data_IF_068443383976
#
_entry.id   IF_068443383976
#
_cell.length_a   1.000
_cell.length_b   1.000
_cell.length_c   1.000
_cell.angle_alpha   90.00
_cell.angle_beta   90.00
_cell.angle_gamma   90.00
#
_symmetry.space_group_name_H-M   'P 1'
#
loop_
_entity.id
_entity.type
_entity.pdbx_description
1 polymer ?
#
# COMPACT_ATOMS: atom_id res chain seq x y z
N UNK A 1 -1.90 10.81 23.63
CA UNK A 1 -2.18 9.97 22.56
C UNK A 1 -0.85 8.77 23.18
N UNK A 2 -1.14 7.69 22.43
CA UNK A 2 -0.31 6.37 22.42
C UNK A 2 0.95 6.64 21.74
N UNK A 3 2.48 6.40 22.37
CA UNK A 3 3.58 6.13 21.77
C UNK A 3 3.83 5.52 20.72
N UNK A 4 4.21 5.98 19.85
CA UNK A 4 4.27 4.45 18.42
C UNK A 4 4.51 3.39 18.99
N UNK A 5 5.07 3.39 20.02
CA UNK A 5 5.61 1.50 20.85
C UNK A 5 4.56 1.55 21.51
N UNK A 6 3.50 1.87 22.17
CA UNK A 6 2.33 1.69 22.50
C UNK A 6 1.43 0.73 21.70
N UNK A 7 0.99 1.62 20.48
CA UNK A 7 0.22 1.64 19.24
C UNK A 7 1.14 0.13 18.69
N UNK A 8 2.37 -0.16 18.62
CA UNK A 8 2.92 -1.62 18.27
C UNK A 8 2.87 -2.29 19.37
N UNK A 9 2.75 -2.57 20.50
CA UNK A 9 2.64 -3.67 21.40
C UNK A 9 0.93 -4.13 21.21
N UNK A 10 0.31 -2.77 21.11
CA UNK A 10 -1.34 -3.12 20.95
C UNK A 10 -1.83 -3.43 20.06
N UNK A 11 -1.01 -3.31 18.62
CA UNK A 11 -1.41 -4.29 17.50
C UNK A 11 -1.22 -5.43 17.48
N UNK A 12 0.46 -5.58 17.88
CA UNK A 12 0.74 -6.83 18.07
C UNK A 12 -0.19 -7.54 18.70
N UNK A 13 -0.62 -7.73 19.97
CA UNK A 13 -1.28 -8.43 21.27
C UNK A 13 -2.91 -8.65 20.66
N UNK A 14 -3.05 -7.64 19.82
CA UNK A 14 -4.48 -7.59 18.85
C UNK A 14 -4.40 -8.97 17.75
N UNK A 15 -3.48 -9.43 17.61
CA UNK A 15 -2.82 -10.36 16.39
C UNK A 15 -3.47 -11.34 16.41
N UNK A 16 -4.16 -12.26 16.17
CA UNK A 16 -5.16 -13.56 16.65
C UNK A 16 -4.19 -14.75 15.51
N UNK A 17 -3.24 -14.06 14.18
CA UNK A 17 -2.33 -15.39 13.71
C UNK A 17 -1.35 -15.42 14.24
N UNK A 18 -0.45 -16.63 13.98
CA UNK A 18 1.04 -16.36 14.26
C UNK A 18 1.83 -15.38 14.06
N UNK A 19 2.65 -15.14 14.51
CA UNK A 19 3.74 -13.60 14.08
C UNK A 19 5.07 -14.44 14.51
N UNK A 20 5.82 -14.44 13.39
CA UNK A 20 7.00 -14.79 13.26
C UNK A 20 8.11 -13.53 12.50
N UNK A 21 8.99 -13.18 13.82
CA UNK A 21 9.40 -11.47 13.39
C UNK A 21 10.82 -12.01 13.64
N UNK A 22 11.82 -11.48 12.74
CA UNK A 22 13.00 -11.72 12.25
C UNK A 22 13.71 -10.13 12.47
N UNK A 23 14.18 -9.84 13.66
CA UNK A 23 15.27 -9.01 13.83
C UNK A 23 16.08 -8.96 12.60
N UNK A 24 16.06 -7.58 12.12
CA UNK A 24 17.42 -7.13 11.12
C UNK A 24 18.15 -6.11 10.87
N UNK A 25 19.09 -5.88 10.11
CA UNK A 25 19.87 -4.31 9.84
C UNK A 25 19.61 -3.58 8.73
N UNK A 26 18.03 -4.26 8.10
CA UNK A 26 17.58 -3.49 6.92
C UNK A 26 17.23 -2.50 7.27
N UNK A 27 17.04 -1.35 6.38
CA UNK A 27 16.90 -0.07 6.14
C UNK A 27 15.13 0.11 6.26
N UNK A 28 14.53 -0.70 6.09
CA UNK A 28 12.91 -1.22 6.06
C UNK A 28 12.54 -2.01 6.29
N UNK A 29 11.35 -1.98 6.66
CA UNK A 29 10.13 -2.76 7.52
C UNK A 29 9.52 -3.78 6.21
N UNK A 30 9.50 -4.99 6.27
CA UNK A 30 8.55 -5.97 5.53
C UNK A 30 7.82 -6.73 5.96
N UNK A 31 6.71 -7.20 5.60
CA UNK A 31 5.45 -7.71 6.14
C UNK A 31 5.06 -9.03 5.15
N UNK A 32 4.64 -9.87 5.25
CA UNK A 32 4.01 -10.91 4.43
C UNK A 32 2.86 -11.43 5.21
N UNK A 33 1.77 -11.62 4.79
CA UNK A 33 0.88 -12.31 5.48
C UNK A 33 0.46 -13.86 4.58
N UNK A 34 0.40 -14.86 5.08
CA UNK A 34 -0.46 -16.27 4.44
C UNK A 34 -2.02 -16.34 5.02
N UNK A 35 -2.72 -16.44 3.88
CA UNK A 35 -3.69 -16.11 4.89
C UNK A 35 -4.34 -18.38 4.79
N UNK A 36 -3.55 -18.64 3.83
CA UNK A 36 -3.78 -20.06 4.38
C UNK A 36 -3.42 -20.97 5.64
N UNK A 37 -1.61 -20.54 6.50
CA UNK A 37 -1.14 -20.77 7.54
C UNK A 37 -1.68 -20.16 8.39
N UNK A 38 -2.21 -18.91 7.97
CA UNK A 38 -2.51 -18.23 9.07
C UNK A 38 -1.36 -17.31 9.99
N UNK A 39 -0.28 -16.80 9.11
CA UNK A 39 1.19 -16.57 9.55
C UNK A 39 1.39 -15.35 8.81
N UNK A 40 2.02 -14.27 10.09
CA UNK A 40 2.56 -13.59 9.53
C UNK A 40 4.12 -13.43 9.90
N UNK A 41 5.00 -13.00 8.55
CA UNK A 41 6.47 -13.32 8.51
C UNK A 41 6.88 -11.74 8.64
N UNK A 42 7.49 -11.13 9.90
CA UNK A 42 8.27 -10.02 9.60
C UNK A 42 9.56 -10.05 9.62
N UNK A 43 10.13 -9.08 8.85
CA UNK A 43 11.51 -8.39 9.13
C UNK A 43 11.32 -6.91 9.39
N UNK A 44 12.06 -6.99 10.60
CA UNK A 44 11.65 -5.47 11.27
C UNK A 44 13.19 -4.63 11.65
N UNK A 45 13.28 -3.80 11.19
CA UNK A 45 14.65 -3.09 11.79
C UNK A 45 14.71 -2.82 12.84
N UNK A 46 16.30 -2.32 13.62
CA UNK A 46 16.32 -2.78 14.83
C UNK A 46 16.20 -1.19 15.13
N UNK A 47 16.19 -0.12 14.27
CA UNK A 47 16.43 1.17 14.05
C UNK A 47 15.61 2.11 14.86
N UNK A 48 15.67 2.85 15.57
CA UNK A 48 14.33 3.56 16.14
C UNK A 48 13.77 5.10 14.79
N UNK A 49 14.07 5.00 13.78
CA UNK A 49 13.76 6.02 12.52
C UNK A 49 13.01 5.03 12.12
N UNK A 50 12.78 3.92 12.27
CA UNK A 50 11.70 2.75 11.43
C UNK A 50 10.58 2.42 11.76
N UNK A 51 10.28 3.11 13.16
CA UNK A 51 9.32 2.64 14.00
C UNK A 51 8.01 2.38 13.93
N UNK A 52 7.95 3.83 12.59
CA UNK A 52 6.54 4.21 12.13
C UNK A 52 6.11 3.29 11.14
N UNK A 53 7.16 2.80 10.28
CA UNK A 53 7.57 1.40 9.31
C UNK A 53 6.96 0.16 9.91
N UNK A 54 7.36 -0.24 10.95
CA UNK A 54 6.90 -1.51 11.39
C UNK A 54 5.23 -1.62 11.57
N UNK A 55 5.18 -0.26 12.40
CA UNK A 55 3.74 -0.06 12.91
C UNK A 55 2.57 -0.15 11.66
N UNK A 56 3.40 0.09 10.07
CA UNK A 56 2.35 0.21 9.10
C UNK A 56 2.53 -1.35 8.87
N UNK A 57 3.55 -2.57 8.87
CA UNK A 57 3.45 -3.95 8.60
C UNK A 57 2.41 -4.33 9.52
N UNK A 58 2.42 -4.03 10.46
CA UNK A 58 1.75 -4.32 11.69
C UNK A 58 -0.04 -4.04 11.74
N UNK A 59 0.06 -2.73 11.44
CA UNK A 59 -1.86 -2.60 10.74
C UNK A 59 -2.01 -3.54 9.21
N UNK A 60 -1.01 -3.29 8.43
CA UNK A 60 -1.34 -4.11 7.11
C UNK A 60 -1.42 -5.54 7.69
N UNK A 61 -0.71 -5.88 8.49
CA UNK A 61 -1.00 -7.67 9.11
C UNK A 61 -2.72 -7.82 10.19
N UNK A 62 -3.13 -6.94 10.44
CA UNK A 62 -4.24 -6.57 11.16
C UNK A 62 -5.65 -6.48 10.39
N UNK A 63 -5.08 -5.76 9.24
CA UNK A 63 -6.32 -5.41 8.27
C UNK A 63 -6.11 -6.78 7.56
N UNK A 64 -5.06 -7.76 7.02
CA UNK A 64 -5.43 -9.13 6.35
C UNK A 64 -6.06 -10.27 6.94
N UNK A 65 -6.18 -9.69 9.00
CA UNK A 65 -6.71 -10.92 9.26
C UNK A 65 -8.03 -10.46 9.24
N UNK A 66 -8.63 -9.51 8.91
CA UNK A 66 -10.33 -9.02 8.64
C UNK A 66 -10.71 -9.07 7.09
N UNK A 67 -10.01 -8.34 6.24
CA UNK A 67 -10.00 -8.74 4.73
C UNK A 67 -10.31 -9.52 4.10
N UNK A 68 -11.04 -9.77 3.04
CA UNK A 68 -10.46 -11.05 2.22
C UNK A 68 -9.10 -11.19 1.54
N UNK A 69 -9.34 -12.47 1.37
CA UNK A 69 -7.43 -13.53 0.84
C UNK A 69 -7.15 -12.66 0.26
N UNK A 70 -7.69 -11.56 -1.11
CA UNK A 70 -6.94 -10.81 -1.98
C UNK A 70 -5.75 -10.01 -1.47
N UNK A 71 -6.97 -9.51 0.05
CA UNK A 71 -5.29 -8.50 0.48
C UNK A 71 -3.98 -8.79 0.60
N UNK A 72 -4.65 -9.72 1.38
CA UNK A 72 -3.28 -10.67 1.70
C UNK A 72 -2.43 -11.80 0.87
N UNK A 73 -2.79 -11.42 -0.36
CA UNK A 73 -2.35 -11.93 -1.21
C UNK A 73 -1.08 -11.68 -1.84
N UNK A 74 0.27 -12.84 -1.77
CA UNK A 74 1.27 -12.70 -2.84
C UNK A 74 1.23 -12.74 -3.78
N UNK A 75 0.63 -14.16 -4.23
CA UNK A 75 -0.08 -14.91 -5.32
C UNK A 75 -1.63 -14.35 -6.85
N UNK A 76 -1.25 -13.75 -7.45
CA UNK A 76 -1.97 -13.20 -7.91
C UNK A 76 -2.40 -14.12 -9.12
N UNK A 77 -3.63 -15.55 -9.11
CA UNK A 77 -3.80 -16.42 -9.81
C UNK A 77 -4.84 -16.12 -11.08
N UNK A 78 -4.56 -16.53 -12.25
CA UNK A 78 -5.55 -16.49 -13.93
C UNK A 78 -4.48 -15.68 -14.40
N UNK A 79 -3.09 -14.83 -14.03
CA UNK A 79 -1.80 -14.64 -15.24
C UNK A 79 -1.17 -15.44 -16.06
N UNK A 80 -1.56 -15.48 -17.09
CA UNK A 80 -0.73 -16.66 -17.76
C UNK A 80 1.37 -15.98 -17.56
N UNK A 81 1.57 -15.48 -17.30
CA UNK A 81 3.10 -14.68 -17.03
C UNK A 81 3.33 -14.52 -15.75
N UNK A 82 4.86 -15.18 -15.39
CA UNK A 82 4.70 -14.48 -14.30
C UNK A 82 5.52 -13.16 -13.88
N UNK A 83 5.43 -12.17 -15.39
CA UNK A 83 5.91 -10.71 -14.83
C UNK A 83 4.70 -10.29 -14.40
N UNK A 84 3.40 -10.38 -15.46
CA UNK A 84 1.83 -9.93 -14.88
C UNK A 84 1.91 -10.01 -13.85
N UNK A 85 2.17 -11.09 -12.60
CA UNK A 85 1.63 -11.31 -11.44
C UNK A 85 2.94 -10.33 -10.36
N UNK A 86 3.75 -9.85 -10.65
CA UNK A 86 5.05 -8.73 -9.81
C UNK A 86 4.39 -7.82 -10.39
N UNK A 87 4.09 -7.25 -11.63
CA UNK A 87 3.44 -5.59 -11.55
C UNK A 87 1.69 -6.02 -10.72
N UNK A 88 1.47 -6.18 -10.82
CA UNK A 88 0.02 -6.89 -9.77
C UNK A 88 -0.09 -6.75 -8.65
N UNK A 89 0.79 -7.57 -8.10
CA UNK A 89 1.21 -7.57 -6.52
C UNK A 89 1.58 -6.11 -5.97
N UNK A 90 2.45 -5.55 -7.18
CA UNK A 90 2.76 -4.29 -6.50
C UNK A 90 1.90 -3.27 -6.58
N UNK A 91 1.39 -3.60 -7.33
CA UNK A 91 -0.74 -2.20 -7.58
C UNK A 91 -1.67 -3.07 -5.79
N UNK A 92 -1.63 -4.00 -5.98
CA UNK A 92 -2.32 -4.81 -5.29
C UNK A 92 -1.61 -4.24 -3.90
N UNK A 93 -0.67 -3.99 -3.26
CA UNK A 93 0.49 -3.44 -2.41
C UNK A 93 -0.09 -2.30 -1.93
N UNK A 94 0.24 -1.50 -2.99
CA UNK A 94 0.23 -0.12 -2.89
C UNK A 94 -1.16 0.10 -2.89
N UNK A 95 -2.31 -0.45 -3.42
CA UNK A 95 -3.92 -0.10 -3.26
C UNK A 95 -3.81 -0.29 -1.69
N UNK A 96 -3.23 -1.61 -0.91
CA UNK A 96 -3.09 -1.99 0.64
C UNK A 96 -2.94 -0.62 1.47
N UNK A 97 -1.44 -0.42 0.95
CA UNK A 97 -1.04 0.98 1.68
C UNK A 97 -1.82 2.02 2.32
N UNK A 98 -3.03 2.35 1.31
CA UNK A 98 -3.82 3.19 1.55
C UNK A 98 -4.57 3.45 2.85
N UNK A 99 -5.31 1.98 3.08
CA UNK A 99 -6.07 1.80 4.15
C UNK A 99 -5.11 1.34 5.69
N UNK A 100 -3.84 0.88 5.04
CA UNK A 100 -3.04 1.02 6.14
C UNK A 100 -2.67 2.05 6.94
N UNK A 101 -2.25 3.26 5.77
CA UNK A 101 -2.32 4.65 6.12
C UNK A 101 -3.38 5.52 7.16
N UNK A 102 -4.57 5.30 6.61
CA UNK A 102 -5.77 5.17 7.32
C UNK A 102 -5.67 4.56 8.76
N UNK A 103 -5.16 3.45 9.12
CA UNK A 103 -4.93 2.39 10.16
C UNK A 103 -4.18 3.16 10.62
N UNK A 104 -2.64 3.51 10.66
CA UNK A 104 -1.86 3.65 11.61
C UNK A 104 -2.13 5.10 11.61
N UNK A 105 -2.67 6.45 10.94
CA UNK A 105 -2.97 7.44 11.52
C UNK A 105 -4.11 7.68 13.00
N UNK A 106 -5.27 6.21 12.83
CA UNK A 106 -5.91 6.70 13.81
C UNK A 106 -5.06 5.98 14.70
N UNK A 107 -4.50 5.36 14.59
CA UNK A 107 -3.08 5.17 16.50
C UNK A 107 -2.09 6.31 16.51
N UNK A 108 -2.27 7.09 15.96
CA UNK A 108 -0.67 7.76 16.15
C UNK A 108 -1.01 9.17 15.07
N UNK A 109 -1.71 9.99 15.51
CA UNK A 109 -2.68 11.03 14.09
C UNK A 109 -1.28 11.96 13.87
N UNK A 110 -0.70 12.50 15.30
CA UNK A 110 -0.15 13.36 15.08
C UNK A 110 1.49 13.06 14.82
N UNK A 111 1.91 11.82 14.97
CA UNK A 111 3.70 11.46 14.29
C UNK A 111 3.09 10.94 12.89
N UNK A 112 1.83 10.78 12.46
CA UNK A 112 1.48 10.16 11.46
C UNK A 112 1.88 11.30 10.40
N UNK A 113 0.90 12.50 10.62
CA UNK A 113 0.59 13.76 10.35
C UNK A 113 2.00 14.56 9.83
N UNK A 114 2.84 14.14 10.85
CA UNK A 114 4.61 14.89 10.54
C UNK A 114 5.58 13.86 9.59
N UNK A 115 5.08 12.92 9.82
CA UNK A 115 5.78 11.91 8.88
C UNK A 115 5.18 12.66 7.31
N UNK A 116 3.82 12.52 7.23
CA UNK A 116 3.77 12.88 5.76
C UNK A 116 3.87 14.30 5.48
N UNK A 117 4.19 14.92 6.44
CA UNK A 117 4.60 16.18 6.10
C UNK A 117 6.22 16.32 5.27
N UNK A 118 6.81 15.74 6.71
CA UNK A 118 8.70 15.24 5.72
C UNK A 118 8.70 14.66 4.44
N UNK A 119 7.68 13.94 4.39
CA UNK A 119 7.43 12.71 3.05
C UNK A 119 6.88 13.78 1.93
N UNK A 120 5.75 14.43 1.98
CA UNK A 120 6.02 15.54 1.15
C UNK A 120 6.96 16.57 0.59
N UNK A 121 7.65 17.47 1.74
CA UNK A 121 8.87 17.91 1.16
C UNK A 121 9.96 17.33 0.40
N UNK A 122 9.55 15.89 1.05
CA UNK A 122 11.01 15.15 0.17
C UNK A 122 10.85 14.67 -1.27
N UNK A 123 9.38 14.29 -1.60
CA UNK A 123 8.73 14.27 -3.18
C UNK A 123 8.51 15.45 -3.82
N UNK A 124 8.33 16.83 -3.05
CA UNK A 124 7.68 17.94 -3.90
C UNK A 124 8.17 17.89 -5.51
N UNK A 125 9.76 17.77 -5.56
CA UNK A 125 10.54 18.42 -7.01
C UNK A 125 9.81 17.07 -7.38
N UNK A 126 9.97 15.77 -7.41
CA UNK A 126 9.30 14.85 -7.94
C UNK A 126 7.94 15.05 -8.76
N UNK A 127 6.78 15.40 -7.23
CA UNK A 127 5.91 15.30 -7.73
C UNK A 127 5.28 16.32 -8.86
N UNK A 128 6.00 17.27 -8.99
CA UNK A 128 6.12 18.52 -10.12
C UNK A 128 6.85 18.35 -11.25
N UNK A 129 7.70 17.53 -11.54
CA UNK A 129 8.58 16.99 -12.91
C UNK A 129 7.75 16.05 -13.37
N UNK A 130 7.17 16.36 -14.74
CA UNK A 130 6.93 15.31 -15.88
C UNK A 130 7.89 14.54 -15.92
N UNK A 131 7.58 12.83 -15.90
CA UNK A 131 8.79 12.04 -16.16
C UNK A 131 8.60 11.41 -17.42
N UNK A 132 9.34 10.25 -18.16
CA UNK A 132 9.21 9.91 -19.10
C UNK A 132 8.39 8.53 -18.81
N UNK A 133 7.60 7.90 -19.09
CA UNK A 133 6.18 7.27 -18.71
C UNK A 133 6.34 6.11 -19.82
N UNK A 134 7.01 4.66 -19.57
CA UNK A 134 7.28 3.41 -20.72
C UNK A 134 6.57 2.36 -19.94
N UNK A 135 5.31 2.20 -20.71
CA UNK A 135 4.34 1.05 -20.28
C UNK A 135 5.52 0.01 -20.33
N UNK A 136 5.62 -0.53 -19.21
CA UNK A 136 6.30 -2.07 -19.59
C UNK A 136 5.11 -3.14 -18.91
N UNK A 137 4.45 -3.96 -19.48
CA UNK A 137 3.56 -4.92 -19.50
C UNK A 137 3.63 -5.67 -18.41
N UNK A 138 5.25 -6.50 -18.16
CA UNK A 138 5.62 -6.99 -17.07
C UNK A 138 6.15 -7.44 -16.16
N UNK A 139 6.67 -5.66 -16.30
CA UNK A 139 7.04 -5.15 -14.37
C UNK A 139 6.88 -3.75 -14.28
N UNK A 140 6.70 -3.41 -12.96
CA UNK A 140 6.88 -2.19 -12.51
C UNK A 140 8.50 -1.49 -12.60
N UNK A 141 8.70 -0.97 -13.14
CA UNK A 141 9.63 -0.20 -12.96
C UNK A 141 10.07 0.65 -12.27
N UNK A 142 11.52 1.50 -11.52
CA UNK A 142 11.73 1.47 -10.22
C UNK A 142 10.77 3.58 -10.57
N UNK A 143 11.13 3.88 -11.47
CA UNK A 143 10.44 5.39 -11.74
C UNK A 143 8.64 4.99 -11.48
N UNK A 144 7.88 3.77 -12.34
CA UNK A 144 6.53 3.79 -11.75
C UNK A 144 6.24 3.14 -10.21
N UNK A 145 7.15 2.55 -9.53
CA UNK A 145 6.89 2.46 -8.27
C UNK A 145 7.27 3.66 -7.66
N UNK A 146 7.87 4.59 -7.84
CA UNK A 146 8.28 6.04 -7.05
C UNK A 146 7.55 6.70 -7.72
N UNK A 147 6.27 6.38 -8.35
CA UNK A 147 5.06 7.26 -8.85
C UNK A 147 4.12 6.93 -7.54
N UNK A 148 4.10 5.66 -7.72
CA UNK A 148 2.84 5.47 -6.32
C UNK A 148 2.85 6.17 -5.17
N UNK A 149 4.25 5.70 -5.05
CA UNK A 149 4.06 6.34 -3.48
C UNK A 149 4.22 7.57 -3.48
N UNK A 150 4.90 8.79 -4.53
CA UNK A 150 4.86 9.91 -4.41
C UNK A 150 3.43 10.32 -5.11
N UNK A 151 2.11 9.79 -5.30
CA UNK A 151 1.13 10.03 -5.57
C UNK A 151 0.01 9.26 -4.02
N UNK A 152 0.69 8.71 -3.76
CA UNK A 152 -0.05 8.46 -2.49
C UNK A 152 0.38 9.04 -1.44
N UNK A 153 1.55 9.69 -1.43
CA UNK A 153 1.97 10.81 -0.44
C UNK A 153 1.30 12.47 -0.68
N UNK A 154 0.89 12.71 -2.20
CA UNK A 154 0.13 13.67 -2.76
C UNK A 154 -1.47 13.29 -2.28
N UNK A 155 -1.96 11.99 -2.30
CA UNK A 155 -3.43 11.64 -1.87
C UNK A 155 -3.22 12.26 -0.66
N UNK A 156 -2.87 11.61 0.61
CA UNK A 156 -2.54 11.80 1.79
C UNK A 156 -2.78 13.28 2.26
N UNK A 157 -1.31 13.92 1.95
CA UNK A 157 -1.67 15.31 1.93
C UNK A 157 -2.70 15.91 1.65
N UNK A 158 -3.53 15.61 0.11
CA UNK A 158 -4.81 16.43 -0.03
C UNK A 158 -5.98 16.17 1.06
N UNK A 159 -5.63 14.84 1.86
CA UNK A 159 -6.64 13.50 2.11
C UNK A 159 -7.01 14.51 4.13
N UNK A 160 -5.59 13.76 4.53
CA UNK A 160 -5.24 14.49 5.73
C UNK A 160 -4.88 15.83 6.03
N UNK A 161 -4.12 16.25 5.24
CA UNK A 161 -3.25 17.50 6.07
C UNK A 161 -3.82 18.68 5.23
N UNK A 162 -5.16 18.31 4.50
CA UNK A 162 -6.18 19.59 3.66
C UNK A 162 -5.23 20.30 2.89
N UNK A 163 -4.05 20.15 2.30
CA UNK A 163 -3.10 21.20 1.84
C UNK A 163 -2.85 20.39 0.42
N UNK A 164 -2.54 20.82 -0.49
CA UNK A 164 -1.72 20.39 -2.07
C UNK A 164 -0.81 20.68 -2.63
N UNK A 165 0.34 20.21 -2.15
CA UNK A 165 2.09 20.38 -2.71
C UNK A 165 2.43 20.77 -3.64
N UNK A 166 1.58 20.22 -4.79
CA UNK A 166 1.80 20.65 -6.17
C UNK A 166 0.92 20.90 -6.99
N UNK A 167 1.28 22.68 -7.57
CA UNK A 167 0.42 23.25 -8.02
C UNK A 167 -0.04 22.80 -9.67
N UNK A 168 1.11 22.27 -10.08
CA UNK A 168 1.54 21.65 -11.76
C UNK A 168 1.71 20.20 -11.06
N UNK A 169 1.17 18.97 -10.59
CA UNK A 169 1.50 17.47 -10.59
C UNK A 169 1.54 17.14 -11.94
N UNK A 170 2.41 16.18 -12.00
CA UNK A 170 2.65 15.46 -13.05
C UNK A 170 1.50 14.77 -13.16
N UNK A 171 1.04 14.74 -14.93
CA UNK A 171 -0.33 14.31 -14.96
C UNK A 171 -0.58 12.68 -14.40
N UNK A 172 0.23 12.30 -14.36
CA UNK A 172 0.30 10.14 -13.97
C UNK A 172 0.10 10.31 -12.44
N UNK A 173 0.59 11.10 -11.71
CA UNK A 173 1.03 11.11 -10.53
C UNK A 173 -0.45 11.18 -9.98
N UNK A 174 -1.01 12.37 -10.50
CA UNK A 174 -2.26 13.46 -10.48
C UNK A 174 -3.30 12.20 -10.61
N UNK A 175 -3.46 11.31 -11.46
CA UNK A 175 -4.00 10.58 -11.90
C UNK A 175 -4.28 9.40 -10.71
N UNK A 176 -3.27 8.90 -10.20
CA UNK A 176 -2.56 8.13 -9.25
C UNK A 176 -3.20 8.57 -8.25
N UNK A 177 -3.32 9.95 -7.55
CA UNK A 177 -3.39 10.49 -6.22
C UNK A 177 -4.51 10.46 -6.25
N UNK A 178 -5.73 10.89 -6.98
CA UNK A 178 -7.17 10.46 -7.27
C UNK A 178 -7.51 9.02 -7.41
N UNK A 179 -6.94 8.06 -7.95
CA UNK A 179 -7.11 7.07 -7.83
C UNK A 179 -7.43 5.84 -6.70
N UNK A 180 -6.30 6.92 -5.44
CA UNK A 180 -6.25 6.66 -4.20
C UNK A 180 -7.69 6.85 -3.56
N UNK A 181 -7.74 7.98 -3.77
CA UNK A 181 -8.95 8.95 -2.94
C UNK A 181 -10.11 8.52 -3.63
N UNK A 182 -10.35 8.06 -4.39
CA UNK A 182 -11.65 7.39 -4.75
C UNK A 182 -12.02 6.44 -4.00
N UNK A 183 -12.16 5.20 -2.30
CA UNK A 183 -12.82 5.41 -1.63
C UNK A 183 -12.06 5.98 -0.36
N UNK A 184 -12.62 6.13 0.68
CA UNK A 184 -12.12 6.46 1.70
C UNK A 184 -11.75 5.45 2.45
N UNK A 185 -10.31 5.44 2.87
CA UNK A 185 -9.37 4.93 3.81
C UNK A 185 -9.86 3.95 5.39
N UNK A 186 -10.65 4.81 5.99
CA UNK A 186 -10.92 5.00 7.09
C UNK A 186 -11.85 3.73 7.47
N UNK A 187 -12.79 3.21 5.88
CA UNK A 187 -13.30 1.84 6.42
C UNK A 187 -13.05 1.20 5.14
N UNK A 188 -11.73 0.01 5.40
CA UNK A 188 -11.31 -0.83 4.25
C UNK A 188 -12.76 -1.81 3.96
N UNK A 189 -13.28 -1.93 2.64
CA UNK A 189 -14.19 -2.66 2.12
C UNK A 189 -13.47 -3.49 0.90
N UNK A 190 -13.87 -4.36 0.78
CA UNK A 190 -13.13 -5.46 -0.10
C UNK A 190 -13.39 -4.56 -2.15
N UNK A 191 -14.72 -4.25 -2.02
CA UNK A 191 -14.75 -2.85 -3.17
C UNK A 191 -14.30 -2.30 -3.28
N UNK A 192 -14.06 -1.34 -2.00
CA UNK A 192 -13.01 -0.03 -2.21
C UNK A 192 -11.80 -0.41 -2.26
N UNK A 193 -11.05 -1.24 -1.87
CA UNK A 193 -9.74 -1.50 -1.87
C UNK A 193 -9.95 -2.35 -3.81
N UNK A 194 -10.17 -3.01 -4.47
CA UNK A 194 -10.67 -3.01 -5.73
C UNK A 194 -10.89 -1.67 -6.76
N UNK A 195 -11.45 -0.58 -6.15
CA UNK A 195 -11.84 -0.03 -6.66
C UNK A 195 -10.56 1.00 -6.52
N UNK A 196 -9.62 1.01 -5.43
CA UNK A 196 -8.33 2.20 -5.36
C UNK A 196 -7.29 1.21 -6.70
N UNK A 197 -7.15 0.03 -6.29
CA UNK A 197 -6.32 -0.93 -7.21
C UNK A 197 -6.75 -0.94 -8.98
N UNK A 198 -7.88 -0.57 -9.18
CA UNK A 198 -8.60 -0.53 -10.75
C UNK A 198 -8.14 0.69 -11.20
N UNK A 199 -8.27 1.73 -10.14
CA UNK A 199 -8.11 3.13 -10.77
C UNK A 199 -6.50 3.26 -10.43
N UNK A 200 -5.12 2.61 -10.14
CA UNK A 200 -3.96 2.46 -10.11
C UNK A 200 -3.56 1.91 -11.15
N UNK A 201 -4.51 0.66 -11.55
CA UNK A 201 -4.27 0.35 -13.00
C UNK A 201 -4.92 1.12 -14.03
N UNK A 202 -5.75 1.69 -14.17
CA UNK A 202 -6.50 2.52 -15.32
C UNK A 202 -5.05 4.25 -15.45
N UNK A 203 -4.87 4.36 -14.29
CA UNK A 203 -3.82 5.51 -14.47
C UNK A 203 -2.30 5.16 -14.85
N UNK A 204 -2.06 4.03 -14.61
CA UNK A 204 -0.54 3.33 -15.19
C UNK A 204 -1.03 2.77 -17.26
N UNK A 205 -2.22 2.62 -17.62
CA UNK A 205 -3.16 2.42 -18.88
C UNK A 205 -2.85 0.70 -18.63
N UNK A 206 -3.08 -0.32 -17.56
CA UNK A 206 -2.87 -1.62 -17.23
C UNK A 206 -4.39 -1.85 -17.10
N UNK A 207 -4.76 -3.06 -17.53
CA UNK A 207 -5.68 -3.70 -17.68
C UNK A 207 -6.21 -3.87 -16.16
N UNK A 208 -7.62 -3.47 -15.40
CA UNK A 208 -8.21 -3.65 -14.35
C UNK A 208 -7.94 -4.96 -13.90
N UNK A 209 -8.11 -5.83 -12.24
CA UNK A 209 -8.43 -6.62 -11.88
C UNK A 209 -10.02 -7.19 -12.19
N UNK A 210 -10.82 -7.97 -12.49
CA UNK A 210 -11.41 -8.54 -12.81
C UNK A 210 -11.50 -9.84 -11.59
N UNK A 211 -11.78 -9.53 -10.55
CA UNK A 211 -12.08 -10.47 -9.61
C UNK A 211 -12.45 -11.88 -9.69
N UNK A 212 -12.65 -13.08 -10.36
CA UNK A 212 -13.54 -13.97 -10.30
C UNK A 212 -13.38 -14.61 -8.96
N UNK A 213 -14.25 -15.23 -7.85
CA UNK A 213 -14.42 -15.82 -6.62
C UNK A 213 -14.14 -17.64 -7.28
N UNK A 214 -13.15 -18.03 -7.24
CA UNK A 214 -12.61 -19.42 -7.52
C UNK A 214 -11.62 -20.02 -6.12
N UNK A 215 -12.70 -20.64 -5.80
CA UNK A 215 -11.76 -21.89 -4.32
C UNK A 215 -11.13 -20.76 -2.79
N UNK A 216 -11.97 -19.41 -3.18
CA UNK A 216 -11.76 -18.14 -2.03
C UNK A 216 -10.47 -17.53 -2.58
N UNK A 217 -10.09 -17.63 -3.86
CA UNK A 217 -9.17 -16.76 -4.17
C UNK A 217 -9.78 -15.76 -5.19
N UNK A 218 -9.62 -14.55 -5.55
CA UNK A 218 -9.91 -13.40 -6.40
C UNK A 218 -8.62 -13.47 -7.46
N UNK A 219 -9.27 -14.48 -8.71
CA UNK A 219 -8.43 -14.48 -9.76
C UNK A 219 -8.62 -13.22 -10.58
N UNK A 220 -7.33 -12.86 -11.63
CA UNK A 220 -7.24 -11.50 -12.40
C UNK A 220 -7.70 -12.61 -13.85
N UNK A 221 -8.38 -12.21 -14.01
CA UNK A 221 -8.94 -12.61 -15.59
C UNK A 221 -8.05 -11.57 -16.52
N UNK A 222 -7.30 -12.64 -17.27
CA UNK A 222 -6.85 -12.08 -18.68
C UNK A 222 -7.95 -12.42 -19.73
N UNK A 223 -8.53 -11.48 -19.91
CA UNK A 223 -9.34 -11.69 -21.36
C UNK A 223 -8.85 -11.90 -22.24
N UNK A 224 -8.45 -12.82 -23.29
CA UNK A 224 -7.79 -13.38 -23.98
C UNK A 224 -6.93 -12.57 -25.27
#
# INVERSE_FOLDING_TARGET
MPCVEDAIASVRESLTWAVEEMPSDADLAEGWSNPDTRTHVFVSPRQPAHRLDVLAELAHAALCEKMPRLFSSTKVWGVSLHGHAVARKHILRAAGNWFVSAAVRALCPETFDAALTEAVQAAAARMNTPRPFALDRYALGQDELERLADARILAGARHYLGHNPATTPDPTTDALARAYTATPPETPTMPGFLAVANGLCAALGRRPFSPEPRKGYWMVSDAG
#
